data_IF_458742543395
#
_entry.id   IF_458742543395
#
_cell.length_a   1.000
_cell.length_b   1.000
_cell.length_c   1.000
_cell.angle_alpha   90.00
_cell.angle_beta   90.00
_cell.angle_gamma   90.00
#
_symmetry.space_group_name_H-M   'P 1'
#
loop_
_entity.id
_entity.type
_entity.pdbx_description
1 polymer ?
#
# COMPACT_ATOMS: atom_id res chain seq x y z
N UNK A 1 5.86 2.70 -8.13
CA UNK A 1 5.59 1.84 -7.86
C UNK A 1 4.19 1.63 -7.44
N UNK A 2 3.48 3.27 -6.93
CA UNK A 2 2.53 3.11 -6.71
C UNK A 2 1.21 2.29 -7.41
N UNK A 3 1.11 2.61 -8.76
CA UNK A 3 0.28 1.73 -9.40
C UNK A 3 -0.12 0.36 -9.15
N UNK A 4 1.39 -0.27 -9.13
CA UNK A 4 1.38 -1.78 -9.00
C UNK A 4 0.58 -2.34 -7.57
N UNK A 5 1.08 -1.06 -6.42
CA UNK A 5 0.57 -1.04 -5.28
C UNK A 5 -1.27 -1.05 -5.37
N UNK A 6 -1.39 -0.16 -6.02
CA UNK A 6 -3.01 0.41 -6.40
C UNK A 6 -3.54 -0.77 -7.16
N UNK A 7 -2.90 -1.61 -8.04
CA UNK A 7 -3.30 -2.93 -8.89
C UNK A 7 -3.48 -3.95 -7.74
N UNK A 8 -2.42 -4.16 -7.04
CA UNK A 8 -2.97 -5.10 -5.85
C UNK A 8 -3.84 -4.88 -5.22
N UNK A 9 -4.08 -4.02 -4.61
CA UNK A 9 -5.24 -3.90 -4.00
C UNK A 9 -6.65 -3.93 -4.41
N UNK A 10 -6.58 -3.51 -5.72
CA UNK A 10 -7.64 -3.49 -6.61
C UNK A 10 -8.01 -5.10 -7.19
N UNK A 11 -6.79 -5.85 -6.29
CA UNK A 11 -6.95 -7.53 -7.30
C UNK A 11 -7.51 -8.63 -6.07
N UNK A 12 -7.83 -9.63 -6.48
CA UNK A 12 -8.38 -10.93 -5.73
C UNK A 12 -7.00 -10.96 -4.40
N UNK A 13 -5.59 -10.56 -4.62
CA UNK A 13 -4.74 -10.95 -3.77
C UNK A 13 -4.56 -10.39 -2.32
N UNK A 14 -5.57 -9.11 -2.20
CA UNK A 14 -5.54 -8.38 -1.38
C UNK A 14 -7.06 -8.94 -0.70
N UNK A 15 -7.83 -9.41 -0.76
CA UNK A 15 -9.27 -9.86 -0.30
C UNK A 15 -9.34 -10.19 1.18
N UNK A 16 -8.06 -10.13 1.68
CA UNK A 16 -8.40 -10.01 3.12
C UNK A 16 -7.74 -9.02 4.14
N UNK A 17 -7.59 -7.61 2.99
CA UNK A 17 -7.25 -6.52 3.47
C UNK A 17 -8.14 -5.04 3.20
N UNK A 18 -8.66 -4.68 4.75
CA UNK A 18 -10.05 -3.95 4.63
C UNK A 18 -9.44 -2.70 6.12
N UNK A 19 -9.81 -1.62 5.55
CA UNK A 19 -9.76 -0.79 6.45
C UNK A 19 -8.22 -0.13 6.55
N UNK A 20 -6.95 -0.33 5.97
CA UNK A 20 -5.40 -0.24 5.96
C UNK A 20 -5.64 1.17 4.74
N UNK A 21 -4.63 1.30 5.41
CA UNK A 21 -3.91 2.66 4.28
C UNK A 21 -2.58 2.14 4.40
N UNK A 22 -2.56 1.77 3.16
CA UNK A 22 -0.93 1.59 2.45
C UNK A 22 0.11 2.96 1.98
N UNK A 23 1.20 2.72 2.76
CA UNK A 23 1.92 4.09 2.39
C UNK A 23 2.92 3.34 0.75
N UNK A 24 3.43 4.01 0.01
CA UNK A 24 4.27 3.97 -0.80
C UNK A 24 4.98 5.61 -1.07
N UNK A 25 5.55 5.44 -0.58
CA UNK A 25 6.93 6.55 -0.36
C UNK A 25 7.93 6.45 0.19
N UNK A 26 8.51 4.70 -0.19
CA UNK A 26 9.95 4.32 -0.15
C UNK A 26 10.16 4.54 1.23
N UNK A 27 9.62 4.52 2.15
CA UNK A 27 9.44 4.00 3.89
C UNK A 27 9.81 5.91 4.50
N UNK A 28 8.96 6.46 3.84
CA UNK A 28 9.20 8.38 4.18
C UNK A 28 8.47 8.42 5.88
N UNK A 29 7.24 7.84 5.78
CA UNK A 29 6.30 7.79 6.76
C UNK A 29 7.23 7.02 8.32
N UNK A 30 7.85 6.37 8.05
CA UNK A 30 8.36 5.68 8.88
C UNK A 30 10.20 6.35 10.02
N UNK A 31 10.67 7.42 8.79
CA UNK A 31 11.69 7.87 8.44
C UNK A 31 11.45 9.45 9.55
N UNK A 32 11.96 8.82 10.75
CA UNK A 32 11.74 10.30 11.49
C UNK A 32 12.29 11.42 11.87
N UNK A 33 12.28 11.76 10.59
CA UNK A 33 12.94 13.78 10.50
C UNK A 33 11.54 14.37 10.55
#
# INVERSE_FOLDING_TARGET
EVGNAAAFLCSDLSSGITGQVLYVDAGYEIMGM
#
